data_IF_170069785574
#
_entry.id   IF_170069785574
#
_cell.length_a   1.000
_cell.length_b   1.000
_cell.length_c   1.000
_cell.angle_alpha   90.00
_cell.angle_beta   90.00
_cell.angle_gamma   90.00
#
_symmetry.space_group_name_H-M   'P 1'
#
loop_
_entity.id
_entity.type
_entity.pdbx_description
1 polymer ?
#
# COMPACT_ATOMS: atom_id res chain seq x y z
N UNK A 1 -11.35 18.29 -76.79
CA UNK A 1 -10.53 18.24 -75.58
C UNK A 1 -11.56 17.24 -74.66
N UNK A 2 -10.58 15.92 -74.51
CA UNK A 2 -11.08 14.23 -74.02
C UNK A 2 -11.67 14.46 -72.98
N UNK A 3 -12.99 14.00 -72.96
CA UNK A 3 -13.84 13.89 -71.87
C UNK A 3 -13.07 12.55 -70.65
N UNK A 4 -12.22 11.76 -71.25
CA UNK A 4 -11.41 10.94 -70.73
C UNK A 4 -10.57 11.14 -69.81
N UNK A 5 -10.24 12.65 -69.62
CA UNK A 5 -9.11 13.29 -68.30
C UNK A 5 -10.38 13.87 -67.33
N UNK A 6 -11.62 14.05 -66.85
CA UNK A 6 -11.98 14.46 -65.95
C UNK A 6 -12.90 13.09 -65.14
N UNK A 7 -12.78 11.96 -66.03
CA UNK A 7 -13.11 11.04 -65.14
C UNK A 7 -11.65 10.09 -63.78
N UNK A 8 -11.08 10.54 -64.06
CA UNK A 8 -9.37 10.34 -63.47
C UNK A 8 -9.32 10.85 -62.53
N UNK A 9 -9.72 12.30 -62.45
CA UNK A 9 -9.39 13.06 -61.02
C UNK A 9 -10.34 12.80 -60.56
N UNK A 10 -11.71 12.86 -60.40
CA UNK A 10 -12.89 12.02 -59.59
C UNK A 10 -12.44 10.84 -59.00
N UNK A 11 -12.06 9.73 -59.43
CA UNK A 11 -11.49 8.47 -58.46
C UNK A 11 -10.65 9.00 -57.76
N UNK A 12 -8.77 9.70 -58.25
CA UNK A 12 -8.18 9.96 -57.21
C UNK A 12 -8.46 10.49 -55.81
N UNK A 13 -9.63 11.72 -56.08
CA UNK A 13 -10.41 12.42 -55.65
C UNK A 13 -11.21 11.55 -54.02
N UNK A 14 -11.86 10.81 -54.46
CA UNK A 14 -12.70 10.06 -53.30
C UNK A 14 -11.88 8.79 -52.68
N UNK A 15 -10.69 8.12 -53.59
CA UNK A 15 -9.82 7.45 -52.58
C UNK A 15 -8.96 8.25 -51.60
N UNK A 16 -8.55 9.42 -51.37
CA UNK A 16 -8.01 10.25 -50.21
C UNK A 16 -8.95 10.35 -49.33
N UNK A 17 -10.32 10.63 -49.56
CA UNK A 17 -11.61 10.20 -48.24
C UNK A 17 -11.52 8.72 -47.74
N UNK A 18 -10.97 7.65 -47.91
CA UNK A 18 -11.44 6.15 -47.81
C UNK A 18 -9.77 6.12 -47.01
N UNK A 19 -8.42 6.90 -47.29
CA UNK A 19 -7.73 6.62 -46.75
C UNK A 19 -6.73 7.30 -45.74
N UNK A 20 -7.03 7.43 -44.15
CA UNK A 20 -6.18 7.87 -43.28
C UNK A 20 -6.81 9.53 -42.76
N UNK A 21 -7.75 9.39 -42.62
CA UNK A 21 -7.70 10.78 -41.16
C UNK A 21 -7.61 9.48 -40.16
N UNK A 22 -6.10 9.31 -40.24
CA UNK A 22 -5.53 9.36 -38.46
C UNK A 22 -5.94 10.12 -37.76
N UNK A 23 -7.47 10.04 -37.15
CA UNK A 23 -7.27 10.43 -36.02
C UNK A 23 -6.44 10.08 -35.27
N UNK A 24 -5.40 10.77 -34.47
CA UNK A 24 -4.77 10.59 -32.97
C UNK A 24 -5.87 10.59 -31.87
N UNK A 25 -6.34 9.58 -32.16
CA UNK A 25 -7.32 8.73 -31.11
C UNK A 25 -6.08 8.89 -29.68
N UNK A 26 -5.89 10.24 -29.25
CA UNK A 26 -6.11 10.77 -27.80
C UNK A 26 -6.92 9.85 -27.56
N UNK A 27 -6.88 8.64 -27.19
CA UNK A 27 -7.05 7.76 -25.90
C UNK A 27 -6.86 8.97 -24.59
N UNK A 28 -7.55 9.36 -24.30
CA UNK A 28 -7.76 10.05 -23.05
C UNK A 28 -7.47 9.09 -22.02
N UNK A 29 -6.52 8.44 -22.00
CA UNK A 29 -5.71 7.55 -20.58
C UNK A 29 -6.49 8.31 -19.72
N UNK A 30 -7.74 7.66 -19.29
CA UNK A 30 -7.86 7.89 -17.91
C UNK A 30 -6.68 7.37 -17.63
N UNK A 31 -6.13 7.89 -16.40
CA UNK A 31 -4.83 7.53 -15.67
C UNK A 31 -5.14 6.43 -14.45
N UNK A 32 -5.13 5.31 -14.95
CA UNK A 32 -5.58 4.39 -13.92
C UNK A 32 -4.81 4.62 -12.44
N UNK A 33 -5.56 4.88 -11.44
CA UNK A 33 -4.99 5.17 -9.79
C UNK A 33 -5.57 4.04 -9.54
N UNK A 34 -4.75 4.02 -7.97
CA UNK A 34 -5.34 2.90 -7.29
C UNK A 34 -6.65 2.68 -6.79
N UNK A 35 -7.36 3.12 -7.05
CA UNK A 35 -9.21 3.31 -6.66
C UNK A 35 -9.62 2.81 -7.70
N UNK A 36 -9.00 2.69 -9.05
CA UNK A 36 -9.44 1.96 -10.45
C UNK A 36 -9.36 0.24 -9.95
N UNK A 37 -8.40 -0.06 -9.41
CA UNK A 37 -8.11 -1.67 -8.91
C UNK A 37 -9.39 -2.07 -7.84
N UNK A 38 -10.02 -3.37 -8.31
CA UNK A 38 -10.55 -3.69 -7.16
C UNK A 38 -10.78 -3.72 -5.75
N UNK A 39 -11.56 -3.04 -4.89
CA UNK A 39 -11.68 -3.04 -3.67
C UNK A 39 -12.42 -3.86 -3.35
N UNK A 40 -11.82 -4.46 -1.72
CA UNK A 40 -12.87 -5.24 -0.98
C UNK A 40 -12.37 -5.00 0.67
N UNK A 41 -12.77 -5.20 1.38
CA UNK A 41 -12.96 -5.48 3.06
C UNK A 41 -11.97 -6.28 3.63
N UNK A 42 -11.46 -5.71 4.07
CA UNK A 42 -10.33 -6.71 5.43
C UNK A 42 -10.87 -8.35 5.62
N UNK A 43 -11.65 -8.61 5.92
CA UNK A 43 -13.24 -9.33 6.22
C UNK A 43 -13.15 -10.47 5.31
N UNK A 44 -12.74 -9.89 4.25
CA UNK A 44 -13.16 -10.59 2.64
C UNK A 44 -11.40 -11.05 2.23
N UNK A 45 -10.95 -11.24 3.03
CA UNK A 45 -8.52 -11.11 2.60
C UNK A 45 -8.61 -12.80 2.41
N UNK A 46 -9.08 -13.55 2.66
CA UNK A 46 -9.72 -15.04 2.58
C UNK A 46 -10.66 -15.58 1.65
N UNK A 47 -11.36 -15.53 1.05
CA UNK A 47 -12.78 -15.80 0.41
C UNK A 47 -12.95 -15.12 -0.62
N UNK A 48 -12.13 -14.85 -1.29
CA UNK A 48 -12.04 -14.39 -2.80
C UNK A 48 -12.37 -15.77 -3.86
N UNK A 49 -13.20 -16.13 -4.93
CA UNK A 49 -13.48 -16.86 -5.80
C UNK A 49 -12.14 -17.73 -6.40
N UNK A 50 -10.48 -16.72 -5.89
CA UNK A 50 -9.55 -17.08 -7.38
C UNK A 50 -8.88 -17.87 -6.00
N UNK A 51 -8.00 -19.10 -6.90
CA UNK A 51 -7.07 -19.82 -6.10
C UNK A 51 -6.15 -19.26 -5.74
N UNK A 52 -5.81 -18.26 -6.32
CA UNK A 52 -4.55 -17.82 -5.75
C UNK A 52 -4.75 -15.72 -6.90
N UNK A 53 -4.31 -15.21 -5.64
CA UNK A 53 -4.11 -13.99 -5.46
C UNK A 53 -3.85 -13.50 -4.49
N UNK A 54 -3.16 -11.56 -4.90
CA UNK A 54 -2.80 -10.78 -4.22
C UNK A 54 -3.45 -9.66 -2.94
N UNK A 55 -3.59 -9.47 -1.67
CA UNK A 55 -4.24 -8.42 -1.18
C UNK A 55 -3.65 -7.51 -0.75
N UNK A 56 -3.68 -5.65 -1.39
CA UNK A 56 -2.55 -4.89 -0.69
C UNK A 56 -3.35 -4.34 -0.22
N UNK A 57 -2.71 -3.71 1.41
CA UNK A 57 -3.15 -3.33 2.24
C UNK A 57 -2.69 -1.66 2.42
N UNK A 58 -3.47 -0.85 1.67
CA UNK A 58 -2.99 0.54 1.35
C UNK A 58 -4.06 1.48 1.80
N UNK A 59 -3.08 2.69 2.38
CA UNK A 59 -3.72 3.77 2.79
C UNK A 59 -3.19 5.18 1.83
N UNK A 60 -4.45 6.23 1.50
CA UNK A 60 -4.22 7.72 1.14
C UNK A 60 -3.06 8.08 1.97
N UNK A 61 -2.39 9.12 1.22
CA UNK A 61 -1.40 9.53 2.32
C UNK A 61 -0.48 9.06 2.57
N UNK A 62 -0.01 7.40 2.76
CA UNK A 62 0.90 6.79 3.22
C UNK A 62 2.29 6.79 1.75
N UNK A 63 3.32 7.90 2.59
CA UNK A 63 4.03 8.30 1.48
C UNK A 63 5.22 7.20 1.24
N UNK A 64 5.74 5.64 1.83
CA UNK A 64 5.47 4.35 1.27
C UNK A 64 4.41 4.04 0.02
N UNK A 65 3.66 3.97 0.27
CA UNK A 65 2.38 3.32 -0.47
C UNK A 65 2.72 3.93 -1.61
N UNK A 66 2.62 5.12 -2.09
CA UNK A 66 3.53 6.32 -3.12
C UNK A 66 4.30 5.68 -4.08
N UNK A 67 5.05 5.16 -3.29
CA UNK A 67 6.81 4.25 -3.72
C UNK A 67 6.21 3.24 -4.26
N UNK A 68 5.52 2.54 -4.52
CA UNK A 68 4.54 1.30 -5.03
C UNK A 68 3.56 1.71 -6.05
N UNK A 69 3.39 2.40 -6.16
CA UNK A 69 1.76 3.13 -6.88
C UNK A 69 1.76 2.29 -8.13
N UNK A 70 2.92 2.70 -8.95
CA UNK A 70 3.80 2.44 -10.33
C UNK A 70 3.49 0.76 -10.60
N UNK A 71 4.31 0.19 -9.76
CA UNK A 71 4.34 -1.05 -9.93
C UNK A 71 3.16 -1.63 -9.64
N UNK A 72 2.37 -1.41 -8.79
CA UNK A 72 1.00 -1.86 -8.25
C UNK A 72 0.11 -1.67 -9.47
N UNK A 73 0.13 -0.71 -10.65
CA UNK A 73 -0.39 -0.20 -11.58
C UNK A 73 -0.34 -1.26 -12.74
N UNK A 74 1.18 -1.06 -13.08
CA UNK A 74 1.72 -2.08 -13.82
C UNK A 74 1.80 -3.70 -13.56
N UNK A 75 1.66 -3.92 -12.45
CA UNK A 75 1.18 -5.59 -11.72
C UNK A 75 -0.38 -5.65 -12.16
N UNK A 76 -1.27 -4.71 -12.18
CA UNK A 76 -2.79 -5.23 -11.98
C UNK A 76 -3.00 -5.37 -13.48
N UNK A 77 -2.77 -4.41 -14.77
CA UNK A 77 -2.77 -4.60 -15.52
C UNK A 77 -1.84 -6.03 -16.42
N UNK A 78 -0.82 -6.51 -15.62
CA UNK A 78 -0.03 -7.49 -16.73
C UNK A 78 0.52 -8.82 -15.48
N UNK A 79 0.13 -8.39 -14.21
CA UNK A 79 0.22 -9.85 -13.16
C UNK A 79 -0.63 -11.37 -13.27
N UNK A 80 0.16 -12.12 -12.57
CA UNK A 80 -0.23 -13.55 -13.13
C UNK A 80 -1.22 -13.71 -12.36
N UNK A 81 -1.70 -13.31 -11.38
CA UNK A 81 -2.60 -13.44 -9.87
C UNK A 81 -3.62 -12.30 -10.03
N UNK A 82 -4.82 -11.86 -9.74
CA UNK A 82 -5.61 -10.87 -9.54
C UNK A 82 -5.40 -10.01 -8.54
N UNK A 83 -5.21 -8.64 -8.11
CA UNK A 83 -4.59 -7.83 -7.13
C UNK A 83 -5.66 -7.00 -6.86
N UNK A 84 -6.31 -7.34 -5.71
CA UNK A 84 -7.25 -6.62 -4.39
C UNK A 84 -6.47 -5.37 -3.73
N UNK A 85 -7.53 -4.31 -3.19
CA UNK A 85 -6.74 -3.24 -2.44
C UNK A 85 -8.08 -3.62 -1.37
N UNK A 86 -7.29 -3.20 -0.35
CA UNK A 86 -8.14 -2.95 0.55
C UNK A 86 -7.74 -1.50 1.92
N UNK A 87 -8.08 -0.37 1.35
CA UNK A 87 -7.96 0.63 2.24
C UNK A 87 -7.93 0.79 3.79
N UNK A 88 -7.23 1.05 3.88
CA UNK A 88 -6.87 0.37 5.54
C UNK A 88 -7.21 1.84 6.16
N UNK A 89 -7.49 3.36 5.28
CA UNK A 89 -8.02 4.09 5.72
C UNK A 89 -9.98 4.25 6.32
N UNK A 90 -10.09 3.21 5.09
CA UNK A 90 -11.57 2.78 5.77
C UNK A 90 -11.77 2.19 7.10
N UNK A 91 -12.81 2.96 7.88
CA UNK A 91 -12.85 2.58 9.10
C UNK A 91 -13.58 1.25 9.41
N UNK A 92 -14.46 0.51 8.03
CA UNK A 92 -14.76 -0.88 8.11
C UNK A 92 -13.77 -1.95 8.27
N UNK A 93 -12.66 -1.29 7.80
CA UNK A 93 -11.38 -2.09 8.12
C UNK A 93 -10.69 -1.96 9.36
N UNK A 94 -10.79 -0.98 10.16
CA UNK A 94 -10.62 -0.93 11.68
C UNK A 94 -9.67 -1.99 12.52
N UNK A 95 -10.72 -2.95 12.44
CA UNK A 95 -10.54 -4.02 13.10
C UNK A 95 -9.10 -5.07 12.61
N UNK A 96 -9.14 -4.86 11.38
CA UNK A 96 -7.72 -5.54 10.66
C UNK A 96 -6.47 -4.93 11.46
N UNK A 97 -6.25 -3.74 11.89
CA UNK A 97 -5.07 -3.19 12.14
C UNK A 97 -4.33 -3.78 13.17
N UNK A 98 -3.53 -4.12 13.71
CA UNK A 98 -2.63 -3.93 15.02
C UNK A 98 -3.13 -3.20 15.70
N UNK A 99 -3.56 -3.70 17.22
CA UNK A 99 -3.67 -2.75 18.38
C UNK A 99 -2.58 -2.78 19.23
N UNK A 100 -2.23 -0.75 18.42
CA UNK A 100 -1.31 -0.40 18.40
C UNK A 100 -1.47 0.61 20.04
N UNK A 101 -2.66 0.86 20.18
CA UNK A 101 -3.23 1.70 21.62
C UNK A 101 -2.71 0.75 22.75
N UNK A 102 -2.92 -0.77 22.76
CA UNK A 102 -2.86 -1.51 24.22
C UNK A 102 -1.57 -1.95 24.08
N UNK A 103 -0.80 -1.53 22.31
CA UNK A 103 0.73 -2.11 23.06
C UNK A 103 1.41 -1.24 23.11
N UNK A 104 0.84 0.21 23.01
CA UNK A 104 1.81 1.89 23.40
C UNK A 104 1.39 1.74 25.61
N UNK A 105 0.15 1.35 25.94
CA UNK A 105 -0.28 1.18 27.17
C UNK A 105 0.48 0.43 27.60
N UNK A 106 0.96 -1.12 27.14
CA UNK A 106 1.54 -1.88 27.74
C UNK A 106 3.02 -1.75 27.74
N UNK A 107 4.08 -1.11 27.06
CA UNK A 107 5.28 -1.09 26.45
C UNK A 107 5.71 0.54 26.48
N UNK A 108 5.21 1.29 26.08
CA UNK A 108 5.42 2.74 26.39
C UNK A 108 6.39 2.54 28.08
N UNK A 109 7.34 3.62 28.44
CA UNK A 109 7.64 4.27 29.28
C UNK A 109 8.26 5.54 29.02
N UNK A 110 7.43 5.89 30.38
CA UNK A 110 7.98 7.34 31.01
C UNK A 110 9.45 7.54 31.49
N UNK A 111 9.95 8.25 30.74
CA UNK A 111 11.45 8.20 30.80
C UNK A 111 11.68 9.50 31.56
N UNK A 112 11.50 10.59 31.34
CA UNK A 112 11.59 11.87 32.15
C UNK A 112 10.38 12.95 31.56
N UNK A 113 11.07 13.92 31.64
CA UNK A 113 10.43 15.43 31.07
C UNK A 113 11.06 15.91 30.70
N UNK A 114 10.30 17.50 29.76
CA UNK A 114 10.69 18.46 29.45
C UNK A 114 10.55 19.61 30.39
N UNK A 115 11.91 20.13 30.87
CA UNK A 115 11.88 21.59 32.06
C UNK A 115 12.60 22.37 31.12
N UNK A 116 12.19 23.40 30.50
CA UNK A 116 12.52 24.57 30.06
C UNK A 116 13.44 24.44 28.97
N UNK A 117 12.61 23.43 27.60
CA UNK A 117 13.07 23.04 26.77
C UNK A 117 14.42 22.10 26.51
N UNK A 118 14.79 21.79 27.77
CA UNK A 118 15.30 20.37 27.85
C UNK A 118 15.11 19.12 28.16
N UNK A 119 15.75 17.83 27.94
CA UNK A 119 14.96 16.85 28.83
C UNK A 119 15.54 16.75 30.13
N UNK A 120 14.75 16.40 30.97
CA UNK A 120 15.48 16.21 32.33
C UNK A 120 15.18 14.18 32.19
N UNK A 121 15.96 13.39 32.09
CA UNK A 121 15.78 11.72 32.25
C UNK A 121 15.59 11.59 33.49
N UNK A 122 14.70 10.70 34.18
CA UNK A 122 14.58 9.95 35.65
C UNK A 122 15.97 9.00 35.46
N UNK A 123 16.22 9.31 37.23
CA UNK A 123 17.15 8.91 37.96
C UNK A 123 17.51 7.28 37.67
N UNK A 124 16.47 6.41 37.93
CA UNK A 124 16.42 5.37 37.54
C UNK A 124 16.33 4.58 36.20
N UNK A 125 16.49 6.01 35.32
CA UNK A 125 16.42 5.27 33.66
C UNK A 125 17.82 5.12 32.95
N UNK A 126 18.25 4.01 32.65
CA UNK A 126 19.38 3.41 31.95
C UNK A 126 18.91 3.51 30.49
N UNK A 127 19.58 4.86 29.98
CA UNK A 127 19.04 5.16 28.52
C UNK A 127 20.29 4.46 27.26
N UNK A 128 21.07 3.46 28.39
CA UNK A 128 21.91 2.47 27.22
C UNK A 128 21.07 1.65 27.25
N UNK A 129 20.17 0.92 28.04
CA UNK A 129 18.73 -0.35 27.49
C UNK A 129 18.53 -0.15 26.13
N UNK A 130 17.89 1.31 25.86
CA UNK A 130 16.81 1.75 25.17
C UNK A 130 17.61 1.95 24.22
N UNK A 131 19.01 2.68 23.79
CA UNK A 131 19.24 3.08 22.59
C UNK A 131 20.37 1.54 22.26
N UNK A 132 20.77 0.71 23.07
CA UNK A 132 21.41 -0.37 22.42
C UNK A 132 20.79 -1.87 22.54
N UNK A 133 19.40 -1.26 22.66
CA UNK A 133 18.32 -2.69 22.10
C UNK A 133 18.35 -2.77 20.52
N UNK A 134 18.93 -4.21 20.46
CA UNK A 134 18.92 -4.77 19.04
C UNK A 134 17.57 -5.26 18.32
N UNK A 135 16.83 -5.36 19.30
CA UNK A 135 15.46 -6.22 19.31
C UNK A 135 14.09 -5.96 19.90
N UNK A 136 14.23 -4.15 20.04
CA UNK A 136 13.20 -3.20 20.10
C UNK A 136 13.65 -2.15 19.38
N UNK A 137 12.97 -1.36 18.50
CA UNK A 137 13.22 -0.27 18.07
C UNK A 137 11.89 0.85 18.66
N UNK A 138 12.89 1.95 19.38
CA UNK A 138 12.57 2.51 20.20
C UNK A 138 12.86 3.70 19.91
N UNK A 139 11.42 4.81 19.52
CA UNK A 139 11.62 6.49 19.63
C UNK A 139 11.32 7.14 21.16
N UNK A 140 11.97 8.20 21.14
CA UNK A 140 11.55 9.50 22.54
C UNK A 140 11.01 10.32 21.53
N UNK A 141 9.68 10.18 22.54
CA UNK A 141 8.52 11.36 21.83
C UNK A 141 7.91 12.39 23.34
N UNK A 142 8.12 13.42 22.90
CA UNK A 142 6.88 14.50 23.72
C UNK A 142 5.35 14.13 23.68
N UNK A 143 5.04 13.20 25.12
CA UNK A 143 4.17 13.65 25.58
C UNK A 143 3.40 14.45 26.44
N UNK A 144 2.27 14.20 26.89
CA UNK A 144 1.08 15.19 27.77
C UNK A 144 1.80 15.44 28.80
N UNK A 145 2.05 16.93 29.60
CA UNK A 145 2.09 17.22 30.38
C UNK A 145 3.99 17.24 30.47
N UNK A 146 4.31 17.57 29.33
CA UNK A 146 5.56 17.62 28.74
C UNK A 146 6.26 16.19 29.18
N UNK A 147 5.78 15.14 28.84
CA UNK A 147 6.05 13.86 29.55
C UNK A 147 7.40 13.15 28.65
N UNK A 148 8.66 12.94 29.10
CA UNK A 148 9.49 12.28 27.89
C UNK A 148 9.23 10.66 28.08
N UNK A 149 8.72 10.13 27.13
CA UNK A 149 8.13 8.77 26.79
C UNK A 149 9.24 8.11 25.61
N UNK A 150 9.32 7.22 26.20
CA UNK A 150 10.34 5.70 25.07
C UNK A 150 9.43 5.08 24.57
N UNK A 151 8.64 5.60 23.25
CA UNK A 151 7.53 4.50 22.83
C UNK A 151 8.36 3.02 21.83
N UNK A 152 7.68 1.97 22.35
CA UNK A 152 7.96 0.85 21.55
C UNK A 152 6.98 1.02 20.20
N UNK A 153 8.10 0.82 19.31
CA UNK A 153 7.82 0.46 17.97
C UNK A 153 7.74 -0.63 17.17
N UNK A 154 8.26 -1.82 17.86
CA UNK A 154 8.43 -3.07 17.34
C UNK A 154 7.18 -3.80 17.67
N UNK A 155 5.95 -4.21 16.67
CA UNK A 155 5.17 -5.26 17.05
C UNK A 155 4.88 -6.35 17.05
N UNK A 156 4.23 -7.14 17.98
CA UNK A 156 4.22 -8.88 17.74
C UNK A 156 3.23 -9.07 17.34
N UNK A 157 2.95 -8.90 16.10
CA UNK A 157 1.84 -9.37 15.12
C UNK A 157 2.13 -10.78 14.69
N UNK A 158 0.51 -11.14 14.44
CA UNK A 158 0.45 -12.57 13.59
C UNK A 158 1.01 -12.04 12.07
N UNK A 159 2.28 -12.61 11.82
CA UNK A 159 2.83 -12.82 10.34
C UNK A 159 1.98 -14.09 9.62
N UNK A 160 1.44 -15.48 9.88
CA UNK A 160 0.89 -16.15 9.72
C UNK A 160 -0.64 -16.34 10.00
N UNK A 161 -1.96 -15.23 9.73
CA UNK A 161 -3.22 -15.39 9.77
C UNK A 161 -3.38 -16.46 9.33
N UNK A 162 -4.07 -17.29 9.52
CA UNK A 162 -5.11 -18.10 8.75
C UNK A 162 -6.31 -17.72 8.06
N UNK A 163 -6.81 -16.39 8.88
CA UNK A 163 -8.34 -16.29 8.58
C UNK A 163 -8.27 -14.72 8.51
N UNK A 164 -9.21 -14.07 7.91
CA UNK A 164 -9.24 -12.40 8.15
C UNK A 164 -9.55 -11.92 9.92
N UNK A 165 -10.09 -12.87 10.64
CA UNK A 165 -10.31 -12.66 11.73
C UNK A 165 -8.93 -12.08 12.50
N UNK A 166 -8.13 -13.31 12.25
CA UNK A 166 -6.41 -12.82 12.68
C UNK A 166 -5.43 -12.18 12.18
N UNK A 167 -6.26 -11.34 10.98
CA UNK A 167 -5.11 -10.34 10.45
C UNK A 167 -4.82 -9.18 11.63
N UNK A 168 -3.63 -8.79 11.40
CA UNK A 168 -2.86 -7.82 12.51
C UNK A 168 -1.86 -7.17 11.72
N UNK A 169 -2.58 -5.90 10.78
CA UNK A 169 -1.44 -5.48 9.87
C UNK A 169 -1.10 -4.30 11.02
N UNK A 170 0.18 -4.59 11.05
CA UNK A 170 0.91 -3.48 11.47
C UNK A 170 1.36 -1.71 10.72
N UNK A 171 1.66 -1.94 9.38
CA UNK A 171 1.77 -0.57 9.15
C UNK A 171 1.04 -1.04 7.25
N UNK A 172 1.73 0.20 6.43
CA UNK A 172 1.15 0.19 4.81
C UNK A 172 2.65 1.19 4.68
N UNK A 173 3.04 0.23 3.60
CA UNK A 173 2.16 -0.82 2.46
C UNK A 173 2.48 -2.60 3.22
N UNK A 174 1.23 -2.65 3.03
CA UNK A 174 1.52 -4.51 3.48
C UNK A 174 1.10 -5.42 2.45
N UNK A 175 1.36 -6.38 1.53
CA UNK A 175 0.10 -7.20 0.56
C UNK A 175 1.04 -9.10 1.05
N UNK A 176 -0.08 -9.36 0.87
CA UNK A 176 -0.21 -11.29 1.60
C UNK A 176 -0.68 -11.76 -0.54
N UNK A 177 -0.14 -12.64 -0.18
CA UNK A 177 -0.57 -13.78 -1.39
C UNK A 177 -1.39 -14.73 -0.69
N UNK A 178 -2.81 -14.88 -1.02
CA UNK A 178 -3.49 -16.37 -0.86
C UNK A 178 -3.49 -17.07 -1.81
N UNK A 179 -2.76 -18.27 -1.53
CA UNK A 179 -3.39 -19.76 -2.47
C UNK A 179 -4.43 -20.00 -1.82
N UNK A 180 -4.93 -21.25 -2.86
CA UNK A 180 -6.14 -22.14 -2.23
C UNK A 180 -6.97 -21.58 -0.82
N UNK A 181 -6.68 -20.08 -0.60
CA UNK A 181 -7.53 -19.75 0.41
C UNK A 181 -6.91 -19.66 1.44
N UNK A 182 -5.40 -19.43 1.21
CA UNK A 182 -4.82 -19.83 2.82
C UNK A 182 -3.46 -18.76 2.72
N UNK A 183 -2.78 -18.38 3.71
CA UNK A 183 -1.74 -17.18 3.28
C UNK A 183 -0.11 -18.29 2.57
N UNK A 184 0.11 -17.62 1.58
CA UNK A 184 1.66 -18.27 0.97
C UNK A 184 2.61 -17.12 1.02
N UNK A 185 2.07 -16.11 0.97
CA UNK A 185 3.37 -15.03 1.53
C UNK A 185 2.78 -13.96 2.40
N UNK A 186 3.27 -13.24 3.38
CA UNK A 186 3.10 -12.08 3.40
C UNK A 186 4.36 -10.75 4.04
N UNK A 187 4.26 -9.67 3.44
CA UNK A 187 5.40 -8.88 3.07
C UNK A 187 4.88 -7.51 3.60
N UNK A 188 5.60 -6.80 4.37
CA UNK A 188 5.49 -5.75 4.93
C UNK A 188 6.25 -4.70 4.44
N UNK A 189 6.51 -3.45 4.28
CA UNK A 189 6.88 -2.26 3.57
C UNK A 189 7.30 -2.34 2.43
N UNK A 190 7.71 -1.35 1.76
CA UNK A 190 8.19 -1.25 0.41
C UNK A 190 8.70 -2.18 -0.40
N UNK A 191 10.17 -2.65 0.03
CA UNK A 191 11.18 -3.52 -0.79
C UNK A 191 10.57 -5.20 -0.85
N UNK A 192 9.48 -5.61 0.18
CA UNK A 192 9.31 -6.87 0.38
C UNK A 192 8.04 -6.35 -0.36
N UNK A 193 7.07 -5.80 -0.60
CA UNK A 193 5.63 -6.06 -1.53
C UNK A 193 6.51 -5.47 -3.07
N UNK A 194 7.44 -4.86 -3.27
CA UNK A 194 7.78 -5.07 -4.16
C UNK A 194 7.92 -6.16 -5.28
N UNK A 195 8.92 -7.21 -4.32
CA UNK A 195 9.27 -8.14 -4.89
C UNK A 195 8.00 -9.48 -5.09
N UNK A 196 6.63 -9.24 -4.16
CA UNK A 196 5.85 -9.94 -4.28
C UNK A 196 4.89 -9.25 -5.74
N UNK A 197 5.38 -8.17 -6.36
CA UNK A 197 4.71 -7.77 -7.53
C UNK A 197 5.79 -8.33 -8.78
N UNK A 198 7.04 -9.19 -8.19
CA UNK A 198 8.13 -9.44 -9.50
C UNK A 198 8.85 -8.23 -9.81
N UNK A 199 9.17 -7.36 -8.74
CA UNK A 199 10.48 -6.25 -8.84
C UNK A 199 11.45 -6.50 -8.01
#
# INVERSE_FOLDING_TARGET
MNNKVKWVLFTVVFLIVAGGIIIPVLSKSSEETIHNIKQIKATETFSQKDNGYIVYFWQAGCSYCQQLEKSVLEYNKAGEVPLYIVDMSDKENAASWYDWENHHKKWDKVIGRMENGQEIINDEIDMTELINDKTVSWSIQTGDDNKLIAVHQTPFENKSPQSAAELEITGTPTMIKIENGRLSSYSMGVQESAKLLGK
#
